data_IF_911626757691
#
_entry.id   IF_911626757691
#
_cell.length_a   1.000
_cell.length_b   1.000
_cell.length_c   1.000
_cell.angle_alpha   90.00
_cell.angle_beta   90.00
_cell.angle_gamma   90.00
#
_symmetry.space_group_name_H-M   'P 1'
#
loop_
_entity.id
_entity.type
_entity.pdbx_description
1 polymer ?
#
# COMPACT_ATOMS: atom_id res chain seq x y z
N UNK A 1 -31.18 44.08 5.32
CA UNK A 1 -30.17 42.91 6.19
C UNK A 1 -30.96 41.47 6.03
N UNK A 2 -30.98 40.45 5.48
CA UNK A 2 -31.15 38.99 5.71
C UNK A 2 -30.25 38.29 6.91
N UNK A 3 -30.97 37.72 7.46
CA UNK A 3 -30.31 36.67 8.24
C UNK A 3 -29.86 35.60 7.41
N UNK A 4 -28.49 35.37 7.87
CA UNK A 4 -27.69 34.23 7.07
C UNK A 4 -28.73 33.08 7.78
N UNK A 5 -29.16 32.20 6.91
CA UNK A 5 -29.50 30.82 7.00
C UNK A 5 -28.41 29.51 7.03
N UNK A 6 -27.86 29.59 8.64
CA UNK A 6 -26.78 28.40 9.27
C UNK A 6 -27.50 27.29 8.69
N UNK A 7 -27.58 26.53 7.47
CA UNK A 7 -27.32 25.32 7.19
C UNK A 7 -26.41 24.29 8.20
N UNK A 8 -26.80 23.81 9.17
CA UNK A 8 -26.22 22.98 10.03
C UNK A 8 -26.19 21.61 9.22
N UNK A 9 -25.19 21.32 8.82
CA UNK A 9 -24.90 19.49 8.28
C UNK A 9 -25.15 18.90 9.07
N UNK A 10 -26.82 18.36 9.07
CA UNK A 10 -26.43 16.80 9.82
C UNK A 10 -25.41 15.81 9.43
N UNK A 11 -24.79 15.66 10.57
CA UNK A 11 -23.88 14.69 10.81
C UNK A 11 -24.05 13.78 10.23
N UNK A 12 -23.51 13.43 8.69
CA UNK A 12 -24.28 12.49 7.90
C UNK A 12 -23.35 11.38 8.44
N UNK A 13 -24.08 10.46 9.13
CA UNK A 13 -23.70 9.12 10.07
C UNK A 13 -23.52 7.79 8.06
N UNK A 14 -21.98 8.18 8.51
CA UNK A 14 -21.45 7.30 7.52
C UNK A 14 -21.81 6.15 7.89
N UNK A 15 -22.61 5.04 6.90
CA UNK A 15 -23.17 4.06 7.03
C UNK A 15 -21.65 3.12 6.54
N UNK A 16 -21.10 2.37 7.88
CA UNK A 16 -19.81 1.62 7.22
C UNK A 16 -21.03 0.38 6.91
N UNK A 17 -20.35 0.01 5.76
CA UNK A 17 -21.05 -1.44 5.51
C UNK A 17 -20.45 -2.54 5.91
N UNK A 18 -21.42 -3.48 5.90
CA UNK A 18 -20.90 -4.63 6.76
C UNK A 18 -19.32 -5.55 6.41
N UNK A 19 -18.24 -4.96 6.66
CA UNK A 19 -17.21 -5.45 6.51
C UNK A 19 -16.47 -6.12 7.50
N UNK A 20 -16.03 -7.07 6.96
CA UNK A 20 -14.91 -8.10 8.00
C UNK A 20 -14.11 -7.68 8.29
N UNK A 21 -12.84 -7.09 9.54
CA UNK A 21 -11.75 -6.35 9.27
C UNK A 21 -10.55 -7.34 10.41
N UNK A 22 -9.73 -7.45 9.44
CA UNK A 22 -8.70 -7.71 9.76
C UNK A 22 -7.13 -7.17 9.76
N UNK A 23 -6.66 -7.41 11.28
CA UNK A 23 -5.19 -7.02 11.04
C UNK A 23 -4.12 -8.31 11.31
N UNK A 24 -2.86 -8.20 10.39
CA UNK A 24 -2.09 -8.97 10.01
C UNK A 24 -0.94 -8.71 11.18
N UNK A 25 -0.16 -8.73 11.91
CA UNK A 25 1.03 -8.17 12.57
C UNK A 25 2.25 -9.14 11.67
N UNK A 26 2.81 -7.82 10.96
CA UNK A 26 3.74 -8.74 9.79
C UNK A 26 5.20 -7.25 9.63
N UNK A 27 6.44 -7.90 9.96
CA UNK A 27 6.92 -7.23 9.19
C UNK A 27 7.28 -6.46 7.87
N UNK A 28 7.86 -5.56 7.89
CA UNK A 28 7.84 -4.86 6.65
C UNK A 28 8.67 -5.77 5.14
N UNK A 29 9.51 -6.70 5.57
CA UNK A 29 9.78 -7.93 4.48
C UNK A 29 8.92 -9.01 4.52
N UNK A 30 7.89 -9.22 5.68
CA UNK A 30 6.90 -10.27 4.97
C UNK A 30 5.51 -9.56 4.54
N UNK A 31 5.37 -8.51 4.52
CA UNK A 31 4.33 -7.84 4.11
C UNK A 31 4.01 -8.45 2.62
N UNK A 32 4.66 -8.87 1.89
CA UNK A 32 4.23 -9.55 0.36
C UNK A 32 3.95 -11.12 0.18
N UNK A 33 4.51 -11.50 1.21
CA UNK A 33 4.88 -12.91 1.73
C UNK A 33 2.54 -13.46 2.13
N UNK A 34 2.10 -12.71 3.32
CA UNK A 34 1.02 -12.18 3.79
C UNK A 34 0.10 -11.97 2.59
N UNK A 35 0.38 -10.86 1.84
CA UNK A 35 -0.47 -10.80 0.52
C UNK A 35 -0.09 -11.78 0.13
N UNK A 36 0.78 -12.63 -0.89
CA UNK A 36 0.41 -14.21 -1.54
C UNK A 36 -0.53 -14.87 -0.55
N UNK A 37 -0.63 -15.29 0.54
CA UNK A 37 -1.14 -15.97 1.24
C UNK A 37 -2.79 -15.43 1.16
N UNK A 38 -3.02 -14.22 1.13
CA UNK A 38 -4.60 -13.67 1.02
C UNK A 38 -4.85 -14.03 -0.54
N UNK A 39 -3.90 -13.53 -1.55
CA UNK A 39 -4.25 -14.10 -2.98
C UNK A 39 -4.70 -15.48 -3.10
N UNK A 40 -4.24 -16.08 -2.62
CA UNK A 40 -3.75 -17.49 -2.91
C UNK A 40 -5.55 -18.34 -2.37
N UNK A 41 -6.26 -16.98 -1.35
CA UNK A 41 -7.13 -17.54 -1.00
C UNK A 41 -8.68 -17.06 -1.41
N UNK A 42 -8.53 -16.52 -2.71
CA UNK A 42 -9.34 -15.53 -3.27
C UNK A 42 -10.09 -16.76 -4.38
N UNK A 43 -11.16 -16.42 -4.34
CA UNK A 43 -12.13 -17.27 -5.29
C UNK A 43 -12.12 -16.88 -6.61
N UNK A 44 -12.92 -18.07 -7.33
CA UNK A 44 -12.84 -17.58 -8.97
C UNK A 44 -14.10 -16.13 -8.55
N UNK A 45 -13.66 -15.00 -9.67
CA UNK A 45 -14.35 -14.11 -9.61
C UNK A 45 -14.43 -12.94 -8.38
N UNK A 46 -13.44 -12.90 -7.13
CA UNK A 46 -13.00 -11.87 -6.48
C UNK A 46 -12.09 -11.11 -7.03
N UNK A 47 -12.38 -9.68 -6.38
CA UNK A 47 -11.30 -8.49 -7.24
C UNK A 47 -11.20 -7.96 -5.95
N UNK A 48 -9.56 -7.94 -5.78
CA UNK A 48 -8.70 -6.90 -5.01
C UNK A 48 -8.14 -5.90 -4.90
N UNK A 49 -8.55 -4.56 -4.43
CA UNK A 49 -7.97 -3.63 -4.10
C UNK A 49 -6.61 -3.01 -3.35
N UNK A 50 -5.66 -3.16 -3.46
CA UNK A 50 -4.36 -3.18 -2.89
C UNK A 50 -4.18 -1.30 -2.41
N UNK A 51 -4.21 -0.64 -1.35
CA UNK A 51 -3.85 0.63 -1.26
C UNK A 51 -2.20 0.88 -0.85
N UNK A 52 -1.42 1.91 -1.48
CA UNK A 52 0.04 1.68 -0.79
C UNK A 52 0.05 3.35 -0.66
N UNK A 53 0.81 3.80 0.37
CA UNK A 53 0.55 5.43 0.21
C UNK A 53 1.63 6.01 -1.02
N UNK A 54 2.33 5.31 -1.68
CA UNK A 54 3.32 5.84 -2.72
C UNK A 54 3.38 5.36 -3.96
N UNK A 55 3.00 6.26 -5.18
CA UNK A 55 2.89 5.74 -6.55
C UNK A 55 4.49 4.69 -6.90
N UNK A 56 5.05 4.66 -6.45
CA UNK A 56 6.51 4.18 -6.16
C UNK A 56 6.26 2.37 -5.79
N UNK A 57 5.42 2.97 -4.81
CA UNK A 57 5.00 1.27 -4.49
C UNK A 57 4.27 0.85 -5.00
N UNK A 58 3.42 1.23 -5.75
CA UNK A 58 2.41 0.76 -6.41
C UNK A 58 3.17 0.15 -7.49
N UNK A 59 4.23 1.19 -8.16
CA UNK A 59 5.03 -0.01 -9.26
C UNK A 59 6.09 -0.95 -8.80
N UNK A 60 6.87 -0.77 -7.55
CA UNK A 60 7.25 -2.11 -7.47
C UNK A 60 6.77 -3.16 -6.71
N UNK A 61 5.03 -3.20 -5.97
CA UNK A 61 4.60 -4.07 -5.82
C UNK A 61 3.92 -4.51 -7.22
N UNK A 62 3.39 -3.62 -8.10
CA UNK A 62 3.53 -4.65 -9.32
C UNK A 62 3.79 -5.57 -10.17
N UNK A 63 5.40 -4.71 -9.86
CA UNK A 63 6.41 -5.56 -10.44
C UNK A 63 6.90 -7.15 -9.79
N UNK A 64 6.62 -6.76 -8.71
CA UNK A 64 7.28 -7.73 -7.44
C UNK A 64 6.03 -9.12 -7.89
N UNK A 65 4.83 -8.90 -7.41
CA UNK A 65 3.69 -9.45 -8.14
C UNK A 65 4.10 -10.18 -9.49
N UNK A 66 4.19 -9.27 -10.39
CA UNK A 66 4.77 -9.75 -11.55
C UNK A 66 5.69 -11.10 -11.76
N UNK A 67 6.79 -11.44 -10.74
CA UNK A 67 8.18 -12.21 -10.86
C UNK A 67 7.26 -13.63 -10.28
N UNK A 68 6.71 -13.54 -9.46
CA UNK A 68 5.47 -14.31 -8.71
C UNK A 68 4.30 -15.08 -9.74
N UNK A 69 4.35 -14.19 -10.67
CA UNK A 69 3.57 -14.69 -12.02
C UNK A 69 1.76 -14.43 -11.04
N UNK A 70 1.80 -13.82 -10.62
CA UNK A 70 0.75 -12.90 -10.01
C UNK A 70 0.08 -11.67 -11.27
N UNK A 71 -0.99 -11.48 -11.70
CA UNK A 71 -1.55 -10.64 -12.32
C UNK A 71 -1.78 -9.23 -11.54
N UNK A 72 -1.25 -8.33 -11.50
CA UNK A 72 -1.66 -6.95 -11.02
C UNK A 72 -1.33 -5.71 -11.70
N UNK A 73 -2.41 -5.16 -11.92
CA UNK A 73 -2.15 -3.85 -12.26
C UNK A 73 -2.32 -2.58 -11.75
N UNK A 74 -1.51 -1.76 -11.93
CA UNK A 74 -0.93 -0.03 -10.98
C UNK A 74 -1.69 0.61 -11.57
N UNK A 75 -2.36 1.45 -10.71
CA UNK A 75 -3.18 2.99 -10.88
C UNK A 75 -2.46 3.94 -9.87
N UNK A 76 -1.79 5.03 -10.44
CA UNK A 76 -1.24 6.06 -9.84
C UNK A 76 -1.26 7.24 -11.09
N UNK A 77 -1.09 8.58 -10.23
CA UNK A 77 -1.14 9.87 -10.12
C UNK A 77 -0.49 10.39 -12.20
N UNK A 78 1.03 9.39 -11.81
CA UNK A 78 1.37 9.73 -13.24
C UNK A 78 1.25 9.04 -14.78
N UNK A 79 0.06 8.23 -14.49
CA UNK A 79 -0.68 7.77 -15.33
C UNK A 79 -1.87 8.94 -16.37
N UNK A 80 -1.28 8.80 -17.66
CA UNK A 80 -2.65 9.57 -18.85
C UNK A 80 -3.88 9.00 -18.28
N UNK A 81 -4.49 9.89 -18.22
CA UNK A 81 -6.39 9.91 -18.42
C UNK A 81 -6.86 8.84 -19.31
N UNK A 82 -6.47 8.66 -20.49
CA UNK A 82 -6.55 7.60 -21.10
C UNK A 82 -6.42 6.22 -20.73
N UNK A 83 -4.94 6.03 -20.78
CA UNK A 83 -4.48 5.03 -19.95
C UNK A 83 -5.57 4.44 -18.19
N UNK A 84 -5.74 5.27 -17.41
CA UNK A 84 -6.35 5.36 -15.93
C UNK A 84 -7.46 5.05 -16.43
N UNK A 85 -8.68 5.19 -17.30
CA UNK A 85 -9.94 5.13 -17.78
C UNK A 85 -9.91 3.33 -18.21
N UNK A 86 -8.95 2.84 -18.96
CA UNK A 86 -8.77 2.05 -19.93
C UNK A 86 -8.44 0.63 -18.39
N UNK A 87 -7.82 1.04 -17.48
CA UNK A 87 -7.31 0.25 -16.20
C UNK A 87 -8.64 -0.12 -15.44
N UNK A 88 -9.16 0.83 -15.19
CA UNK A 88 -10.31 0.72 -14.54
C UNK A 88 -11.99 0.46 -15.32
N UNK A 89 -11.57 0.88 -16.39
CA UNK A 89 -12.71 -0.32 -17.26
C UNK A 89 -12.29 -1.54 -16.97
N UNK A 90 -11.36 -2.45 -17.29
CA UNK A 90 -10.60 -3.25 -17.73
C UNK A 90 -10.85 -4.20 -16.09
N UNK A 91 -10.70 -3.47 -14.53
CA UNK A 91 -11.16 -3.81 -13.77
C UNK A 91 -12.53 -4.16 -13.62
N UNK A 92 -13.55 -3.32 -14.05
CA UNK A 92 -14.58 -3.01 -13.87
C UNK A 92 -15.32 -4.31 -14.54
N UNK A 93 -14.83 -4.82 -15.56
CA UNK A 93 -15.37 -5.59 -16.00
C UNK A 93 -14.71 -7.45 -15.56
N UNK A 94 -13.79 -7.22 -14.69
CA UNK A 94 -13.12 -8.14 -14.09
C UNK A 94 -12.39 -8.74 -15.04
N UNK A 95 -11.42 -8.05 -16.18
CA UNK A 95 -10.66 -8.97 -17.00
C UNK A 95 -8.94 -8.72 -16.02
N UNK A 96 -8.81 -7.75 -14.75
CA UNK A 96 -8.00 -7.60 -14.08
C UNK A 96 -8.60 -8.19 -12.56
N UNK A 97 -7.94 -9.00 -11.89
CA UNK A 97 -8.22 -9.40 -10.70
C UNK A 97 -7.85 -8.29 -9.66
N UNK A 98 -6.51 -8.31 -9.26
CA UNK A 98 -5.80 -7.31 -8.58
C UNK A 98 -5.39 -5.89 -9.33
N UNK A 99 -5.75 -4.88 -8.16
CA UNK A 99 -5.50 -3.25 -8.65
C UNK A 99 -4.86 -2.93 -7.13
N UNK A 100 -3.86 -2.70 -7.83
CA UNK A 100 -2.85 -1.77 -6.27
C UNK A 100 -2.69 -0.41 -7.13
N UNK A 101 -3.14 0.44 -6.17
CA UNK A 101 -3.19 2.20 -6.21
C UNK A 101 -2.73 2.78 -4.73
N UNK A 102 -2.52 4.01 -5.29
CA UNK A 102 -2.70 5.01 -4.28
C UNK A 102 -3.67 5.71 -4.22
N UNK A 103 -4.23 6.47 -2.89
CA UNK A 103 -5.56 7.10 -2.76
C UNK A 103 -5.61 8.43 -3.43
N UNK A 104 -5.32 8.94 -3.88
CA UNK A 104 -5.49 10.26 -4.87
C UNK A 104 -6.07 9.43 -6.35
N UNK A 105 -5.14 8.05 -6.81
CA UNK A 105 -5.50 7.73 -8.12
C UNK A 105 -6.69 6.82 -7.81
N UNK A 106 -6.98 6.14 -6.74
CA UNK A 106 -8.49 5.51 -6.23
C UNK A 106 -9.75 6.28 -5.97
N UNK A 107 -9.73 7.69 -5.66
CA UNK A 107 -10.63 8.33 -5.62
C UNK A 107 -11.43 8.12 -6.60
N UNK A 108 -13.31 8.43 -6.67
CA UNK A 108 -13.99 8.60 -7.48
C UNK A 108 -13.71 6.93 -8.04
N UNK A 109 -12.77 5.77 -8.00
CA UNK A 109 -13.06 4.53 -8.26
C UNK A 109 -14.51 4.11 -8.00
N UNK A 110 -15.57 3.94 -8.79
CA UNK A 110 -16.84 3.47 -8.81
C UNK A 110 -16.67 1.98 -9.18
N UNK A 111 -16.48 1.30 -8.33
CA UNK A 111 -16.53 -0.18 -8.61
C UNK A 111 -17.36 -1.01 -7.77
N UNK A 112 -18.16 -1.98 -8.10
CA UNK A 112 -19.36 -2.84 -7.14
C UNK A 112 -18.65 -4.09 -7.19
N UNK A 113 -18.07 -4.35 -7.65
CA UNK A 113 -17.25 -5.88 -7.74
C UNK A 113 -16.19 -5.99 -6.31
N UNK A 114 -15.92 -5.03 -5.85
CA UNK A 114 -14.37 -5.10 -5.23
C UNK A 114 -14.86 -6.23 -3.83
N UNK A 115 -14.51 -7.27 -3.35
CA UNK A 115 -14.60 -8.35 -2.08
C UNK A 115 -13.47 -7.82 -1.61
N UNK A 116 -12.36 -7.33 -1.53
CA UNK A 116 -10.85 -7.62 -0.93
C UNK A 116 -10.39 -6.18 -1.06
N UNK A 117 -10.00 -5.88 0.28
CA UNK A 117 -9.40 -4.51 0.36
C UNK A 117 -8.63 -4.68 0.85
N UNK A 118 -6.92 -4.58 0.67
CA UNK A 118 -5.89 -4.66 1.44
C UNK A 118 -5.20 -3.25 1.52
N UNK A 119 -5.36 -3.02 3.00
CA UNK A 119 -4.08 -1.51 3.23
C UNK A 119 -2.43 -2.34 3.59
N UNK A 120 -1.76 -2.40 2.10
CA UNK A 120 -0.49 -2.89 2.25
C UNK A 120 0.55 -1.68 3.05
N UNK A 121 0.19 -0.58 2.91
CA UNK A 121 0.78 0.49 3.67
C UNK A 121 -0.94 0.60 4.57
N UNK A 122 -0.69 1.51 6.01
CA UNK A 122 -1.58 1.63 7.18
C UNK A 122 -2.21 3.30 6.43
N UNK A 123 -3.26 4.15 6.13
CA UNK A 123 -3.25 5.65 6.05
C UNK A 123 -2.83 6.19 6.80
N UNK A 124 -2.33 8.02 7.02
CA UNK A 124 -1.61 8.27 7.65
C UNK A 124 -3.64 8.94 8.90
N UNK A 125 -3.87 8.40 8.17
CA UNK A 125 -5.07 9.48 8.98
C UNK A 125 -6.52 8.57 9.18
N UNK A 126 -7.50 8.36 9.78
CA UNK A 126 -8.72 7.28 10.38
C UNK A 126 -9.68 7.72 8.99
N UNK A 127 -9.62 9.13 8.66
CA UNK A 127 -11.12 9.10 7.91
C UNK A 127 -10.42 8.73 6.00
N UNK A 128 -9.28 8.71 5.62
CA UNK A 128 -8.46 7.60 4.39
C UNK A 128 -9.07 6.38 4.95
N UNK A 129 -8.70 5.95 5.96
CA UNK A 129 -9.30 4.80 6.31
C UNK A 129 -10.30 4.01 5.96
N UNK A 130 -11.19 4.78 6.43
CA UNK A 130 -12.95 4.39 5.89
C UNK A 130 -13.38 4.76 4.74
N UNK A 131 -12.71 5.71 4.13
CA UNK A 131 -12.50 5.46 2.45
C UNK A 131 -12.35 4.58 2.00
N UNK A 132 -10.99 3.76 2.26
CA UNK A 132 -10.84 2.75 1.75
C UNK A 132 -11.52 1.46 1.97
N UNK A 133 -11.61 1.22 3.28
CA UNK A 133 -13.01 -0.18 3.28
C UNK A 133 -13.81 0.11 2.48
N UNK A 134 -14.79 1.48 2.18
CA UNK A 134 -15.85 1.72 1.66
C UNK A 134 -15.54 0.99 -0.18
N UNK A 135 -14.21 1.05 -0.02
CA UNK A 135 -14.73 0.33 -1.69
C UNK A 135 -15.38 -1.00 -1.44
N UNK A 136 -14.96 -1.72 -0.72
CA UNK A 136 -15.99 -3.29 -0.53
C UNK A 136 -17.11 -2.98 0.23
N UNK A 137 -17.87 -4.57 0.27
CA UNK A 137 -19.17 -3.71 1.06
C UNK A 137 -19.98 -3.63 0.40
N UNK A 138 -20.33 -3.09 -0.74
CA UNK A 138 -21.32 -2.74 -1.41
C UNK A 138 -22.67 -3.61 -1.75
N UNK A 139 -23.63 -2.47 -2.19
CA UNK A 139 -24.58 -3.41 -2.59
C UNK A 139 -24.86 -4.68 -1.94
N UNK A 140 -25.35 -4.91 -0.81
CA UNK A 140 -25.44 -6.29 0.44
C UNK A 140 -24.47 -7.59 0.08
N UNK A 141 -23.30 -6.90 -0.65
CA UNK A 141 -22.18 -8.24 -1.01
C UNK A 141 -21.17 -8.18 0.39
N UNK A 142 -20.86 -9.44 0.99
CA UNK A 142 -19.82 -9.19 2.32
C UNK A 142 -18.57 -8.40 1.78
N UNK A 143 -18.02 -7.73 2.46
CA UNK A 143 -16.62 -7.13 1.73
C UNK A 143 -14.94 -7.62 3.07
N UNK A 144 -14.22 -7.52 2.63
CA UNK A 144 -13.09 -8.35 3.81
C UNK A 144 -11.99 -6.87 3.27
N UNK A 145 -11.52 -6.43 4.64
CA UNK A 145 -10.32 -5.29 4.56
C UNK A 145 -9.13 -6.11 5.45
N UNK A 146 -8.14 -6.10 4.63
CA UNK A 146 -7.19 -6.42 5.49
C UNK A 146 -5.88 -5.50 5.57
N UNK A 147 -4.54 -5.45 6.97
CA UNK A 147 -4.61 -4.14 7.02
C UNK A 147 -3.01 -4.91 7.35
N UNK A 148 -2.57 -4.51 7.00
CA UNK A 148 -0.87 -5.18 7.51
C UNK A 148 -0.12 -4.15 8.05
N UNK A 149 0.16 -4.57 9.17
CA UNK A 149 0.60 -3.65 10.77
C UNK A 149 1.67 -3.92 11.09
N UNK A 150 2.67 -3.08 11.04
CA UNK A 150 4.38 -3.27 11.31
C UNK A 150 3.82 -2.63 12.82
N UNK A 151 5.25 -3.58 13.90
CA UNK A 151 5.36 -3.32 15.36
C UNK A 151 5.07 -1.66 15.62
N UNK A 152 5.85 -0.95 14.79
CA UNK A 152 5.25 0.52 15.09
C UNK A 152 4.02 1.43 14.92
N UNK A 153 3.38 0.33 13.87
CA UNK A 153 1.61 0.82 13.37
C UNK A 153 0.42 0.23 14.21
N UNK A 154 1.04 -0.32 15.23
CA UNK A 154 0.37 -0.78 16.19
C UNK A 154 -0.51 0.20 16.51
N UNK A 155 -0.05 1.10 17.14
CA UNK A 155 -0.84 1.97 17.80
C UNK A 155 -1.62 2.91 16.94
N UNK A 156 -1.22 3.26 15.52
CA UNK A 156 -2.21 3.88 14.85
C UNK A 156 -2.87 3.04 14.51
N UNK A 157 -2.77 1.70 14.33
CA UNK A 157 -4.22 0.72 13.84
C UNK A 157 -5.09 1.03 14.84
N UNK A 158 -5.37 1.28 16.18
CA UNK A 158 -5.66 1.07 17.23
C UNK A 158 -6.56 2.42 17.13
N UNK A 159 -5.66 3.70 17.66
CA UNK A 159 -6.38 4.91 16.95
C UNK A 159 -7.47 5.22 15.85
N UNK A 160 -7.35 4.22 15.01
CA UNK A 160 -7.97 4.58 13.96
C UNK A 160 -9.75 3.40 14.23
N UNK A 161 -9.11 2.20 14.53
CA UNK A 161 -10.52 1.38 15.42
C UNK A 161 -11.36 2.38 16.53
N UNK A 162 -10.40 3.02 17.13
CA UNK A 162 -11.23 3.37 18.56
C UNK A 162 -11.65 4.82 17.57
N UNK A 163 -10.99 5.74 16.82
CA UNK A 163 -11.85 6.97 16.35
C UNK A 163 -13.00 6.63 15.42
N UNK A 164 -13.57 5.67 15.00
CA UNK A 164 -14.39 5.17 14.26
C UNK A 164 -15.76 4.23 14.91
N UNK A 165 -15.26 3.57 16.15
CA UNK A 165 -15.84 2.64 16.88
C UNK A 165 -15.86 1.30 16.06
N UNK A 166 -14.34 0.84 15.19
CA UNK A 166 -14.83 -0.31 14.38
C UNK A 166 -14.18 -1.94 15.32
N UNK A 167 -14.83 -2.68 14.90
CA UNK A 167 -13.85 -4.28 15.29
C UNK A 167 -13.00 -4.60 14.06
N UNK A 168 -11.70 -4.53 14.31
CA UNK A 168 -10.32 -4.77 13.45
C UNK A 168 -9.98 -6.10 14.37
N UNK A 169 -10.33 -7.41 14.11
CA UNK A 169 -9.39 -8.81 14.44
C UNK A 169 -7.85 -8.70 14.08
N UNK A 170 -6.99 -8.68 14.89
CA UNK A 170 -6.09 -9.32 14.42
C UNK A 170 -6.04 -10.22 14.61
N UNK A 171 -5.19 -10.87 13.75
CA UNK A 171 -5.23 -12.69 12.69
C UNK A 171 -3.73 -13.00 12.36
N UNK A 172 -3.28 -14.23 12.20
CA UNK A 172 -2.50 -14.53 11.62
C UNK A 172 -2.53 -14.10 9.69
N UNK A 173 -1.86 -14.37 8.89
CA UNK A 173 -1.84 -14.97 7.70
C UNK A 173 -2.87 -15.47 7.42
N UNK A 174 -3.66 -16.00 6.55
CA UNK A 174 -4.28 -17.29 6.07
C UNK A 174 -3.56 -18.41 6.24
N UNK A 175 -4.11 -19.41 6.05
CA UNK A 175 -3.46 -20.77 5.48
C UNK A 175 -2.93 -20.59 4.40
N UNK A 176 -2.59 -21.63 3.94
CA UNK A 176 -2.62 -22.29 2.61
C UNK A 176 -4.18 -22.98 2.22
N UNK A 177 -4.69 -22.90 0.95
CA UNK A 177 -5.76 -23.38 0.71
C UNK A 177 -5.36 -25.04 0.46
N UNK A 178 -6.74 -25.60 0.74
CA UNK A 178 -6.58 -27.46 0.38
C UNK A 178 -5.73 -27.79 -1.03
N UNK A 179 -4.85 -28.56 -1.04
CA UNK A 179 -4.32 -29.09 -1.91
C UNK A 179 -2.95 -28.21 -2.29
N UNK A 180 -2.64 -26.73 -1.51
CA UNK A 180 -1.80 -26.27 -2.12
C UNK A 180 -0.39 -26.07 -1.03
N UNK A 181 0.66 -26.79 -1.90
CA UNK A 181 1.23 -27.12 -0.55
C UNK A 181 2.92 -26.67 -0.22
N UNK A 182 2.45 -25.44 -1.08
CA UNK A 182 3.79 -24.00 -1.09
C UNK A 182 3.40 -22.92 -0.89
N UNK A 183 3.86 -21.59 -0.29
CA UNK A 183 4.34 -20.37 -0.37
C UNK A 183 3.87 -19.84 -1.82
N UNK A 184 3.06 -19.20 -2.68
CA UNK A 184 3.84 -18.95 -3.87
C UNK A 184 4.79 -17.40 -3.78
N UNK A 185 4.80 -17.12 -2.54
CA UNK A 185 5.98 -15.94 -2.29
C UNK A 185 6.78 -16.35 -0.71
N UNK A 186 7.49 -16.74 -0.79
CA UNK A 186 8.16 -17.43 0.37
C UNK A 186 8.48 -16.80 1.47
N UNK A 187 8.14 -16.96 2.99
CA UNK A 187 8.11 -16.48 4.00
C UNK A 187 9.88 -16.19 4.36
N UNK A 188 10.58 -15.21 4.95
CA UNK A 188 11.66 -14.81 5.24
C UNK A 188 11.82 -15.09 6.89
N UNK A 189 12.74 -16.28 7.32
CA UNK A 189 13.02 -16.49 8.79
C UNK A 189 14.02 -15.35 9.41
N UNK A 190 15.01 -15.70 8.43
CA UNK A 190 16.38 -14.75 9.16
C UNK A 190 16.56 -13.12 8.69
N UNK A 191 15.83 -12.13 8.88
CA UNK A 191 16.16 -11.02 8.08
C UNK A 191 16.39 -9.88 9.03
N UNK A 192 17.29 -8.88 8.52
CA UNK A 192 17.95 -7.79 9.27
C UNK A 192 16.42 -6.95 9.64
N UNK A 193 16.29 -6.56 10.57
CA UNK A 193 15.03 -5.90 10.78
C UNK A 193 14.87 -4.79 9.83
N UNK A 194 16.20 -4.23 9.33
CA UNK A 194 16.39 -2.86 8.45
C UNK A 194 15.52 -3.02 7.11
N UNK A 195 15.39 -4.22 6.95
CA UNK A 195 15.29 -4.13 5.32
C UNK A 195 13.78 -4.90 4.87
N UNK A 196 13.13 -4.44 4.09
CA UNK A 196 11.62 -5.04 3.47
C UNK A 196 11.86 -6.23 2.58
N UNK A 197 10.38 -6.60 2.60
CA UNK A 197 9.97 -7.38 1.49
C UNK A 197 10.24 -7.49 0.04
N UNK A 198 11.13 -6.27 -0.06
CA UNK A 198 11.52 -5.70 -1.57
C UNK A 198 12.68 -6.04 -1.63
N UNK A 199 13.88 -5.94 -0.59
CA UNK A 199 15.00 -6.53 -0.27
C UNK A 199 15.48 -4.88 -0.28
N UNK A 200 14.54 -4.13 -0.18
CA UNK A 200 14.85 -2.09 0.43
C UNK A 200 15.30 -2.35 1.81
N UNK A 201 16.53 -1.06 2.00
CA UNK A 201 17.01 -1.14 3.35
C UNK A 201 16.87 0.41 3.78
N UNK A 202 17.04 1.17 4.84
CA UNK A 202 17.05 2.49 4.85
C UNK A 202 18.27 3.07 5.04
N UNK A 203 18.65 3.56 4.38
CA UNK A 203 20.15 4.70 3.90
C UNK A 203 19.73 5.95 4.85
N UNK A 204 20.18 6.45 5.99
CA UNK A 204 20.58 7.65 6.43
C UNK A 204 21.83 8.51 5.94
N UNK A 205 21.42 9.60 5.12
CA UNK A 205 22.00 10.74 4.46
C UNK A 205 21.99 11.74 5.09
N UNK A 206 23.09 12.77 5.47
CA UNK A 206 23.26 13.75 6.34
C UNK A 206 23.29 14.90 5.19
N UNK A 207 21.54 14.98 4.21
CA UNK A 207 21.04 16.04 3.25
C UNK A 207 19.88 16.22 4.43
N UNK A 208 19.47 17.56 4.65
CA UNK A 208 17.91 18.21 5.21
C UNK A 208 17.12 18.12 3.97
N UNK A 209 15.67 18.41 4.60
CA UNK A 209 14.73 19.30 3.60
C UNK A 209 15.36 20.62 2.98
N UNK A 210 16.09 21.91 3.75
CA UNK A 210 16.41 22.79 3.12
C UNK A 210 17.33 22.74 2.10
N UNK A 211 18.40 21.98 2.30
CA UNK A 211 19.49 21.12 1.27
C UNK A 211 19.00 21.20 -0.36
N UNK A 212 17.84 19.89 0.09
CA UNK A 212 17.48 19.91 -1.00
C UNK A 212 15.87 18.91 -1.05
N UNK A 213 15.34 19.36 -2.43
CA UNK A 213 13.71 18.40 -2.50
C UNK A 213 14.13 16.82 -2.81
N UNK A 214 13.20 15.89 -2.10
CA UNK A 214 13.06 14.37 -2.42
C UNK A 214 13.15 14.37 -3.80
N UNK A 215 12.63 14.59 -4.58
CA UNK A 215 13.24 14.73 -6.17
C UNK A 215 14.59 14.62 -7.12
N UNK A 216 14.98 15.74 -6.34
CA UNK A 216 16.31 16.27 -6.42
C UNK A 216 17.11 15.34 -5.73
N UNK A 217 17.04 14.59 -4.37
CA UNK A 217 17.78 13.87 -3.99
C UNK A 217 17.84 12.20 -4.65
N UNK A 218 16.97 11.98 -5.08
CA UNK A 218 16.85 10.72 -5.91
C UNK A 218 17.55 10.92 -7.27
N UNK A 219 17.32 11.99 -7.74
CA UNK A 219 17.80 12.31 -9.46
C UNK A 219 19.06 12.00 -9.44
N UNK A 220 19.96 12.86 -8.30
CA UNK A 220 21.01 12.73 -7.99
C UNK A 220 21.93 11.26 -7.38
N UNK A 221 21.16 10.86 -6.87
CA UNK A 221 22.01 9.55 -6.25
C UNK A 221 21.51 8.25 -7.90
N UNK A 222 20.61 8.57 -8.45
CA UNK A 222 20.30 7.24 -9.64
C UNK A 222 21.29 7.77 -10.90
N UNK A 223 21.71 9.35 -10.58
CA UNK A 223 22.60 9.88 -12.16
C UNK A 223 24.32 10.15 -11.36
N UNK A 224 24.36 10.02 -9.72
CA UNK A 224 25.85 9.61 -9.38
C UNK A 224 25.92 8.19 -9.05
N UNK A 225 25.38 7.01 -8.44
CA UNK A 225 25.51 5.93 -8.39
C UNK A 225 25.04 5.34 -9.62
N UNK A 226 24.73 5.72 -11.00
CA UNK A 226 23.96 4.66 -11.79
C UNK A 226 23.06 3.73 -11.84
N UNK A 227 22.46 3.69 -10.61
CA UNK A 227 21.29 3.08 -10.32
C UNK A 227 20.08 3.25 -10.93
N UNK A 228 19.25 2.47 -11.26
CA UNK A 228 18.25 2.55 -11.86
C UNK A 228 17.15 2.94 -11.31
N UNK A 229 16.34 3.78 -11.48
CA UNK A 229 15.53 4.35 -10.73
C UNK A 229 14.30 3.60 -9.42
N UNK A 230 13.72 2.40 -9.95
CA UNK A 230 13.59 1.05 -9.33
C UNK A 230 14.80 0.74 -7.78
N UNK A 231 16.03 1.01 -8.28
CA UNK A 231 16.48 0.65 -6.88
C UNK A 231 16.31 2.33 -5.94
N UNK A 232 15.68 2.56 -6.02
CA UNK A 232 15.41 3.71 -4.58
C UNK A 232 13.60 3.83 -4.43
N UNK A 233 13.26 3.45 -2.77
CA UNK A 233 12.22 3.57 -2.91
C UNK A 233 11.55 4.97 -2.34
N UNK A 234 11.22 4.76 -0.98
CA UNK A 234 10.52 5.51 -0.26
C UNK A 234 11.76 6.81 0.31
N UNK A 235 11.68 8.26 0.30
CA UNK A 235 12.04 9.03 0.44
C UNK A 235 11.84 10.05 1.78
N UNK A 236 12.17 9.57 2.91
CA UNK A 236 11.73 10.80 4.04
C UNK A 236 12.28 11.79 4.22
N UNK A 237 12.33 13.13 4.53
CA UNK A 237 13.24 14.49 4.91
C UNK A 237 13.08 14.35 6.43
N UNK A 238 14.07 14.76 6.67
CA UNK A 238 14.08 15.42 8.03
C UNK A 238 14.52 17.13 8.10
N UNK A 239 15.10 17.92 9.14
CA UNK A 239 15.28 18.76 9.01
C UNK A 239 16.75 18.55 8.92
N UNK A 240 17.96 18.17 9.16
CA UNK A 240 19.00 18.19 9.08
C UNK A 240 19.49 16.62 8.16
N UNK A 241 18.95 15.48 7.62
CA UNK A 241 19.29 14.49 7.61
C UNK A 241 17.75 13.53 6.52
N UNK A 242 17.82 12.54 6.02
CA UNK A 242 17.26 12.12 5.24
C UNK A 242 17.49 10.60 5.03
N UNK A 243 15.91 9.66 5.34
CA UNK A 243 15.93 8.14 5.19
C UNK A 243 15.72 8.00 3.92
N UNK A 244 16.43 7.25 3.15
CA UNK A 244 16.42 6.91 1.58
C UNK A 244 15.81 5.34 1.71
N UNK A 245 14.85 4.61 1.57
CA UNK A 245 14.98 3.34 1.17
C UNK A 245 15.72 3.14 -0.12
N UNK A 246 16.69 1.93 -0.36
CA UNK A 246 17.59 1.75 -1.26
C UNK A 246 17.56 0.24 -1.48
N UNK A 247 17.12 -0.59 -2.29
CA UNK A 247 17.56 -2.02 -2.89
C UNK A 247 19.26 -2.47 -2.12
N UNK A 248 18.90 -3.14 -1.06
CA UNK A 248 20.01 -4.14 -0.53
C UNK A 248 21.43 -4.03 -1.36
N UNK A 249 21.42 -4.63 -2.74
CA UNK A 249 22.25 -4.38 -3.46
C UNK A 249 23.30 -3.49 -3.98
N UNK A 250 22.39 -2.47 -3.75
CA UNK A 250 22.71 -0.84 -4.64
C UNK A 250 23.51 -0.03 -3.36
N UNK A 251 22.68 -0.71 -1.71
CA UNK A 251 23.22 -0.03 -1.03
C UNK A 251 25.32 0.32 -0.35
N UNK A 252 25.86 -0.67 -0.47
CA UNK A 252 27.16 -0.40 -0.38
C UNK A 252 27.92 0.36 -1.62
N UNK A 253 27.81 0.22 -2.80
CA UNK A 253 27.76 1.28 -4.06
C UNK A 253 27.87 2.25 -3.67
N UNK A 254 26.36 2.08 -3.21
CA UNK A 254 25.91 4.29 -3.33
C UNK A 254 26.71 4.53 -2.08
N UNK A 255 26.69 3.99 -1.29
CA UNK A 255 27.29 4.15 0.20
C UNK A 255 28.69 4.69 -0.15
N UNK A 256 29.33 4.20 -1.31
CA UNK A 256 31.19 4.37 -1.60
C UNK A 256 31.07 5.83 -2.18
N UNK A 257 29.96 5.96 -3.81
CA UNK A 257 29.54 6.98 -4.43
C UNK A 257 29.45 8.30 -3.73
N UNK A 258 28.32 8.19 -2.58
CA UNK A 258 28.11 9.48 -1.97
C UNK A 258 29.01 10.02 -0.86
N UNK A 259 30.04 9.15 -0.16
CA UNK A 259 31.09 9.55 0.81
C UNK A 259 32.54 9.93 -0.34
N UNK A 260 32.25 10.01 -1.32
CA UNK A 260 33.58 10.00 -2.81
C UNK A 260 33.10 11.53 -3.00
#
# INVERSE_FOLDING_TARGET
MTDPIHIMSEDMEVEIPEIEQFAIHVGRMNKLWALGRIICNMNEGDQMLIFTNTKRMVEILTERLGKFRIRATGLHGDLSQNKREKIIDSFKQGEEEILVATDVAARGLDVDGITHVVNYDLPDDSETYVHRIGRTGRMGRKGVAWNFVTREETSQIEKIASTWNLSIEFTDAPGLPEGVNRDPIGKREDWDEVSDAFRMVKVRVSVGKSDSSKRELADWIIQQARVPDIAIGEIMQHVDETDVEMHVANVAYVGDVIKA
#
